data_IF_147943306481
#
_entry.id   IF_147943306481
#
_cell.length_a   1.000
_cell.length_b   1.000
_cell.length_c   1.000
_cell.angle_alpha   90.00
_cell.angle_beta   90.00
_cell.angle_gamma   90.00
#
_symmetry.space_group_name_H-M   'P 1'
#
loop_
_entity.id
_entity.type
_entity.pdbx_description
1 polymer ?
#
# COMPACT_ATOMS: atom_id res chain seq x y z
N UNK A 1 5.93 -4.89 6.78
CA UNK A 1 6.75 -5.62 5.86
C UNK A 1 6.69 -5.61 4.37
N UNK A 2 5.90 -5.22 3.65
CA UNK A 2 5.48 -4.72 2.45
C UNK A 2 5.44 -2.99 2.36
N UNK A 3 6.55 -2.65 2.45
CA UNK A 3 6.56 -1.06 1.84
C UNK A 3 7.96 -0.52 1.19
N UNK A 4 8.45 0.44 1.46
CA UNK A 4 9.22 1.59 0.70
C UNK A 4 11.00 0.94 0.88
N UNK A 5 11.15 0.00 2.34
CA UNK A 5 12.36 -0.99 2.46
C UNK A 5 12.56 -1.80 0.95
N UNK A 6 11.56 -2.32 0.40
CA UNK A 6 11.59 -3.26 -0.87
C UNK A 6 11.75 -2.01 -2.06
N UNK A 7 12.53 -2.41 -2.77
CA UNK A 7 13.02 -1.80 -4.40
C UNK A 7 11.89 -1.95 -4.99
N UNK A 8 11.13 -3.39 -5.23
CA UNK A 8 10.12 -3.73 -5.99
C UNK A 8 8.61 -3.18 -5.76
N UNK A 9 8.78 -3.13 -4.56
CA UNK A 9 7.71 -2.12 -3.87
C UNK A 9 7.80 -0.76 -4.36
N UNK A 10 8.45 0.25 -4.40
CA UNK A 10 9.12 1.86 -4.89
C UNK A 10 8.81 1.53 -6.59
N UNK A 11 8.72 0.46 -7.65
CA UNK A 11 8.82 0.01 -8.70
C UNK A 11 7.25 0.18 -9.17
N UNK A 12 6.49 -0.77 -8.18
CA UNK A 12 5.14 -1.02 -8.56
C UNK A 12 4.39 0.10 -8.28
N UNK A 13 5.00 0.77 -7.83
CA UNK A 13 3.89 2.00 -7.14
C UNK A 13 4.26 3.16 -7.89
N UNK A 14 4.96 3.19 -8.64
CA UNK A 14 5.47 4.16 -9.10
C UNK A 14 4.62 5.45 -10.13
N UNK A 15 4.54 6.46 -10.08
CA UNK A 15 3.12 6.80 -10.26
C UNK A 15 1.84 6.94 -9.98
N UNK A 16 1.98 6.15 -8.63
CA UNK A 16 0.57 6.02 -8.09
C UNK A 16 0.71 6.25 -6.90
N UNK A 17 -0.31 7.19 -6.04
CA UNK A 17 -0.62 7.54 -4.63
C UNK A 17 -1.16 6.38 -4.12
N UNK A 18 -0.47 6.46 -2.76
CA UNK A 18 -0.76 5.52 -1.84
C UNK A 18 -1.98 4.77 -1.12
N UNK A 19 -3.13 6.10 -1.16
CA UNK A 19 -4.34 5.39 -0.92
C UNK A 19 -5.16 4.73 -2.69
N UNK A 20 -4.49 5.23 -3.51
CA UNK A 20 -4.56 4.56 -4.71
C UNK A 20 -4.66 3.56 -5.06
N UNK A 21 -3.67 3.34 -4.35
CA UNK A 21 -2.44 1.86 -4.67
C UNK A 21 -3.50 0.87 -3.42
N UNK A 22 -3.80 1.04 -2.63
CA UNK A 22 -4.97 0.41 -1.90
C UNK A 22 -6.05 -0.47 -2.82
N UNK A 23 -6.53 0.73 -3.50
CA UNK A 23 -7.68 0.36 -4.37
C UNK A 23 -7.85 -0.46 -5.21
N UNK A 24 -6.73 -0.77 -5.82
CA UNK A 24 -6.49 -1.34 -7.47
C UNK A 24 -6.05 -3.02 -6.72
N UNK A 25 -6.86 -3.97 -7.15
CA UNK A 25 -6.73 -5.23 -6.46
C UNK A 25 -5.44 -5.64 -7.30
N UNK A 26 -5.33 -5.73 -8.59
CA UNK A 26 -4.33 -6.47 -9.22
C UNK A 26 -2.44 -5.62 -8.05
N UNK A 27 -2.76 -4.11 -7.85
CA UNK A 27 -1.51 -3.53 -7.12
C UNK A 27 -1.47 -3.66 -5.55
N UNK A 28 -2.51 -4.05 -5.36
CA UNK A 28 -2.37 -4.43 -3.52
C UNK A 28 -2.14 -6.10 -3.33
N UNK A 29 -2.47 -6.62 -4.35
CA UNK A 29 -2.53 -8.31 -4.20
C UNK A 29 -0.62 -8.28 -4.77
N UNK A 30 -0.13 -7.99 -5.42
CA UNK A 30 0.93 -7.94 -5.72
C UNK A 30 1.81 -7.18 -4.73
N UNK A 31 1.76 -6.13 -4.28
CA UNK A 31 2.15 -5.83 -3.14
C UNK A 31 2.33 -6.31 -1.93
N UNK A 32 1.26 -7.19 -1.24
CA UNK A 32 1.12 -8.20 -0.71
C UNK A 32 1.79 -9.11 -0.06
N UNK A 33 2.25 -10.27 -1.57
CA UNK A 33 2.95 -11.20 -2.10
C UNK A 33 4.47 -10.38 -1.85
N UNK A 34 5.26 -9.47 -1.72
CA UNK A 34 6.67 -9.50 -2.25
C UNK A 34 6.70 -9.60 -0.92
N UNK A 35 6.81 -9.42 0.41
CA UNK A 35 7.61 -10.12 1.82
C UNK A 35 7.38 -11.49 1.61
N UNK A 36 6.41 -12.44 1.15
CA UNK A 36 6.49 -13.67 1.52
C UNK A 36 7.24 -14.03 0.30
N UNK A 37 7.46 -13.66 -1.34
CA UNK A 37 8.67 -13.91 -2.14
C UNK A 37 10.00 -13.61 -1.64
N UNK A 38 10.29 -12.82 -1.03
CA UNK A 38 11.35 -12.14 -0.97
C UNK A 38 12.01 -12.63 0.35
N UNK A 39 11.15 -12.83 1.44
CA UNK A 39 11.87 -13.53 2.54
C UNK A 39 11.57 -14.49 3.63
N UNK A 40 10.25 -15.53 2.33
CA UNK A 40 10.20 -16.44 2.90
C UNK A 40 8.76 -16.52 4.63
N UNK A 41 8.16 -15.37 4.45
CA UNK A 41 7.63 -15.17 5.88
C UNK A 41 6.32 -16.13 6.09
N UNK A 42 5.85 -16.67 7.10
CA UNK A 42 5.11 -17.69 7.20
C UNK A 42 3.48 -16.77 6.94
N UNK A 43 3.51 -15.69 6.72
CA UNK A 43 2.33 -15.08 6.99
C UNK A 43 2.40 -13.47 6.40
N UNK A 44 0.96 -13.35 5.15
CA UNK A 44 0.94 -11.85 4.24
C UNK A 44 0.41 -11.30 5.59
N UNK A 45 0.45 -9.87 5.43
CA UNK A 45 -0.66 -8.95 5.95
C UNK A 45 -1.01 -8.07 4.57
N UNK A 46 -2.43 -7.89 4.67
CA UNK A 46 -2.89 -7.19 3.34
C UNK A 46 -2.32 -5.90 3.06
N UNK A 47 -1.87 -5.44 2.22
CA UNK A 47 -1.62 -4.11 1.79
C UNK A 47 -2.99 -3.29 1.66
N UNK A 48 -3.15 -2.53 2.95
CA UNK A 48 -4.17 -1.02 2.55
C UNK A 48 -3.52 -0.31 3.80
N UNK A 49 -4.78 0.72 3.48
CA UNK A 49 -4.62 1.51 4.64
C UNK A 49 -5.29 1.91 5.75
N UNK A 50 -5.12 2.23 7.21
CA UNK A 50 -6.00 2.26 8.20
C UNK A 50 -7.12 3.62 7.48
N UNK A 51 -6.87 4.02 6.90
CA UNK A 51 -7.56 5.56 6.71
C UNK A 51 -8.74 5.22 5.23
N UNK A 52 -8.22 4.05 4.53
CA UNK A 52 -9.08 3.49 3.65
C UNK A 52 -10.72 3.74 4.06
N UNK A 53 -11.12 3.01 4.71
CA UNK A 53 -12.70 3.50 5.22
C UNK A 53 -12.94 4.37 5.40
N UNK A 54 -12.52 5.77 6.13
CA UNK A 54 -13.00 7.08 5.85
C UNK A 54 -12.81 7.62 4.62
N UNK A 55 -11.88 7.42 4.02
CA UNK A 55 -12.27 7.54 2.40
C UNK A 55 -13.22 7.35 1.53
N UNK A 56 -13.54 5.93 1.77
CA UNK A 56 -14.91 5.30 1.20
C UNK A 56 -15.77 5.45 1.88
N UNK A 57 -16.27 6.21 3.01
CA UNK A 57 -17.24 7.02 3.69
C UNK A 57 -17.77 8.58 3.36
N UNK A 58 -16.68 8.98 2.17
CA UNK A 58 -16.45 10.16 1.54
C UNK A 58 -16.04 11.34 3.00
N UNK A 59 -15.11 11.11 3.69
CA UNK A 59 -14.58 11.68 4.87
C UNK A 59 -12.82 12.39 3.56
N UNK A 60 -13.04 13.83 3.48
CA UNK A 60 -11.86 14.23 3.08
C UNK A 60 -10.22 13.68 3.43
N UNK A 61 -9.76 12.60 3.22
CA UNK A 61 -8.79 12.25 3.46
C UNK A 61 -7.56 12.12 2.53
N UNK A 62 -6.75 12.65 2.68
CA UNK A 62 -5.59 12.30 1.80
C UNK A 62 -4.14 11.76 2.30
N UNK A 63 -3.07 11.17 1.63
CA UNK A 63 -1.59 10.99 2.17
C UNK A 63 -1.16 11.99 1.18
N UNK A 64 -0.08 12.86 2.45
CA UNK A 64 0.66 14.21 1.62
C UNK A 64 2.05 12.94 1.47
N UNK A 65 2.76 13.56 0.72
CA UNK A 65 4.23 13.15 0.65
C UNK A 65 5.09 13.65 2.07
N UNK A 66 5.49 13.26 3.09
CA UNK A 66 6.27 13.82 3.87
C UNK A 66 5.64 15.04 5.14
N UNK A 67 4.25 14.90 4.91
CA UNK A 67 3.49 14.99 5.88
C UNK A 67 2.82 13.45 6.74
N UNK A 68 2.22 12.65 5.76
CA UNK A 68 1.36 11.96 5.88
C UNK A 68 0.02 12.15 5.86
N UNK A 69 -0.96 11.31 6.49
CA UNK A 69 -2.70 11.46 6.83
C UNK A 69 -2.99 12.70 6.74
N UNK A 70 -3.39 13.75 6.47
CA UNK A 70 -4.25 14.76 6.34
C UNK A 70 -5.88 14.94 6.13
#
# INVERSE_FOLDING_TARGET
QAGRSLPEYLKVREGVAMLDSCLRPELASEITLQPVRRHDVDAAIFFSDIVIPLKLAGVGVDIVPGVGPV
#
